data_IF_826971731841
#
_entry.id   IF_826971731841
#
_cell.length_a   1.000
_cell.length_b   1.000
_cell.length_c   1.000
_cell.angle_alpha   90.00
_cell.angle_beta   90.00
_cell.angle_gamma   90.00
#
_symmetry.space_group_name_H-M   'P 1'
#
loop_
_entity.id
_entity.type
_entity.pdbx_description
1 polymer ?
#
# COMPACT_ATOMS: atom_id res chain seq x y z
N UNK A 1 -44.96 8.98 -11.56
CA UNK A 1 -44.21 9.31 -11.70
C UNK A 1 -43.01 8.78 -10.39
N UNK A 2 -42.02 8.18 -11.09
CA UNK A 2 -40.83 7.83 -10.53
C UNK A 2 -40.15 9.12 -9.96
N UNK A 3 -39.78 8.99 -8.39
CA UNK A 3 -38.62 9.74 -8.19
C UNK A 3 -37.22 10.01 -8.86
N UNK A 4 -36.69 10.92 -9.50
CA UNK A 4 -35.32 10.57 -10.73
C UNK A 4 -33.74 10.60 -9.71
N UNK A 5 -34.54 10.71 -7.94
CA UNK A 5 -33.74 11.11 -7.46
C UNK A 5 -32.69 9.41 -6.27
N UNK A 6 -33.34 8.41 -6.95
CA UNK A 6 -32.64 7.39 -6.70
C UNK A 6 -31.86 6.51 -6.88
N UNK A 7 -30.69 6.78 -7.75
CA UNK A 7 -29.44 6.58 -8.80
C UNK A 7 -28.05 6.65 -7.48
N UNK A 8 -28.36 6.99 -6.69
CA UNK A 8 -26.84 7.76 -6.27
C UNK A 8 -26.61 6.58 -5.09
N UNK A 9 -25.41 5.39 -4.52
CA UNK A 9 -25.03 4.93 -3.74
C UNK A 9 -25.37 5.66 -2.13
N UNK A 10 -26.27 5.40 -1.67
CA UNK A 10 -26.39 5.94 -0.52
C UNK A 10 -25.57 6.51 0.63
N UNK A 11 -24.19 6.07 0.48
CA UNK A 11 -22.85 5.89 1.16
C UNK A 11 -21.94 7.12 0.74
N UNK A 12 -22.32 7.63 -0.35
CA UNK A 12 -21.15 9.10 -0.21
C UNK A 12 -21.75 10.10 -0.34
N UNK A 13 -21.12 11.33 0.28
CA UNK A 13 -20.93 12.23 0.45
C UNK A 13 -20.80 13.13 -1.16
N UNK A 14 -21.76 14.04 -1.67
CA UNK A 14 -21.44 15.09 -2.95
C UNK A 14 -20.41 16.20 -2.50
N UNK A 15 -19.82 15.81 -1.26
CA UNK A 15 -19.31 17.27 -0.50
C UNK A 15 -17.81 16.66 -0.60
N UNK A 16 -16.66 17.80 -0.50
CA UNK A 16 -15.00 17.51 -0.18
C UNK A 16 -15.38 16.92 1.49
N UNK A 17 -13.94 15.95 1.12
CA UNK A 17 -13.58 15.47 2.37
C UNK A 17 -12.76 16.51 3.19
N UNK A 18 -12.63 17.10 4.57
CA UNK A 18 -11.78 17.80 5.35
C UNK A 18 -11.06 16.58 5.94
N UNK A 19 -10.02 15.79 5.94
CA UNK A 19 -9.28 14.82 6.38
C UNK A 19 -7.21 14.97 5.90
N UNK A 20 -6.82 15.18 6.74
CA UNK A 20 -5.80 14.84 6.63
C UNK A 20 -4.53 14.07 5.02
N UNK A 21 -5.44 13.16 5.35
CA UNK A 21 -5.03 12.79 3.59
C UNK A 21 -5.84 13.31 2.65
N UNK A 22 -6.37 14.63 2.33
CA UNK A 22 -6.64 15.30 1.54
C UNK A 22 -5.23 16.39 1.09
N UNK A 23 -3.69 15.80 1.17
CA UNK A 23 -2.70 16.65 1.16
C UNK A 23 -2.83 16.29 -0.63
N UNK A 24 -1.90 17.65 -1.01
CA UNK A 24 -1.39 18.04 -2.74
C UNK A 24 -0.14 17.99 -2.47
N UNK A 25 0.74 18.30 -3.76
CA UNK A 25 1.91 18.68 -3.87
C UNK A 25 2.16 20.14 -3.35
N UNK A 26 1.07 20.85 -2.98
CA UNK A 26 1.15 22.25 -2.63
C UNK A 26 1.51 22.44 -1.32
N UNK A 27 0.53 21.26 -0.66
CA UNK A 27 0.71 20.93 1.14
C UNK A 27 1.66 19.94 1.47
N UNK A 28 2.22 19.14 0.62
CA UNK A 28 3.47 18.52 1.22
C UNK A 28 4.00 18.36 0.04
N UNK A 29 5.21 19.27 0.01
CA UNK A 29 6.14 19.83 -0.76
C UNK A 29 7.44 18.96 -1.23
N UNK A 30 7.98 18.04 -0.17
CA UNK A 30 9.10 17.57 0.00
C UNK A 30 9.02 16.92 0.85
N UNK A 31 10.09 15.59 0.72
CA UNK A 31 10.58 14.27 1.65
C UNK A 31 10.30 14.81 2.92
N UNK A 32 10.86 16.19 3.09
CA UNK A 32 10.80 16.12 4.91
C UNK A 32 9.23 16.83 5.33
N UNK A 33 8.30 17.04 4.49
CA UNK A 33 7.09 16.99 5.49
C UNK A 33 6.28 15.47 5.63
N UNK A 34 6.77 14.73 5.58
CA UNK A 34 6.75 13.29 5.47
C UNK A 34 7.40 12.76 6.31
N UNK A 35 8.95 13.08 6.80
CA UNK A 35 9.84 12.40 7.24
C UNK A 35 10.22 12.43 8.86
N UNK A 36 10.06 11.00 9.38
CA UNK A 36 10.11 10.85 10.65
C UNK A 36 12.13 10.55 10.60
N UNK A 37 13.02 11.52 11.14
CA UNK A 37 14.48 11.26 11.79
C UNK A 37 14.46 9.96 13.10
N UNK A 38 15.09 9.07 12.16
CA UNK A 38 15.41 8.51 14.05
C UNK A 38 16.46 9.02 14.39
N UNK A 39 16.28 8.98 15.93
CA UNK A 39 16.98 9.33 17.14
C UNK A 39 18.17 8.17 16.82
N UNK A 40 19.21 8.65 17.59
CA UNK A 40 20.19 7.87 18.15
C UNK A 40 20.11 6.76 18.80
N UNK A 41 19.15 7.52 19.74
CA UNK A 41 18.27 6.20 20.82
C UNK A 41 17.86 4.77 20.42
N UNK A 42 16.96 5.54 19.52
CA UNK A 42 16.03 4.81 18.67
C UNK A 42 17.25 4.09 17.50
N UNK A 43 17.92 4.30 17.10
CA UNK A 43 18.69 3.00 16.78
C UNK A 43 19.40 2.31 17.72
N UNK A 44 19.72 3.10 18.49
CA UNK A 44 20.45 1.69 19.52
C UNK A 44 19.45 0.97 20.17
N UNK A 45 18.37 1.30 20.04
CA UNK A 45 17.22 0.45 20.33
C UNK A 45 16.62 -0.92 19.39
N UNK A 46 16.67 -0.48 18.00
CA UNK A 46 16.98 -1.55 16.70
C UNK A 46 18.34 -2.19 17.37
N UNK A 47 19.44 -1.77 17.23
CA UNK A 47 20.59 -2.80 17.41
C UNK A 47 20.95 -3.94 18.63
N UNK A 48 19.76 -3.19 19.92
CA UNK A 48 19.61 -4.13 20.89
C UNK A 48 18.32 -5.15 20.58
N UNK A 49 17.55 -4.86 19.74
CA UNK A 49 16.75 -6.08 19.51
C UNK A 49 16.96 -6.43 18.37
N UNK A 50 17.83 -6.18 17.51
CA UNK A 50 18.60 -6.96 16.54
C UNK A 50 19.49 -8.22 16.77
N UNK A 51 20.25 -7.68 18.07
CA UNK A 51 21.20 -8.34 18.82
C UNK A 51 20.60 -10.04 19.29
N UNK A 52 19.31 -9.29 20.37
CA UNK A 52 18.42 -10.14 20.99
C UNK A 52 17.63 -11.26 19.84
N UNK A 53 17.23 -11.06 19.03
CA UNK A 53 16.69 -11.75 18.04
C UNK A 53 17.79 -12.82 17.36
N UNK A 54 18.93 -12.04 16.77
CA UNK A 54 20.12 -12.86 16.62
C UNK A 54 20.71 -14.40 17.50
N UNK A 55 20.84 -14.08 18.74
CA UNK A 55 20.90 -14.64 19.96
C UNK A 55 20.37 -15.84 19.77
N UNK A 56 18.61 -15.43 19.71
CA UNK A 56 17.52 -16.98 19.66
C UNK A 56 17.55 -18.07 18.33
N UNK A 57 18.58 -17.23 17.27
CA UNK A 57 18.39 -17.70 15.61
C UNK A 57 16.99 -18.34 15.55
N UNK A 58 16.15 -17.28 15.29
CA UNK A 58 14.52 -17.82 14.65
C UNK A 58 14.58 -17.73 13.68
N UNK A 59 14.03 -18.21 12.78
CA UNK A 59 13.81 -18.37 11.49
C UNK A 59 12.57 -16.47 11.14
N UNK A 60 13.03 -15.86 10.10
CA UNK A 60 12.02 -14.82 10.28
C UNK A 60 10.97 -14.72 10.61
N UNK A 61 10.29 -15.58 9.53
CA UNK A 61 9.18 -15.51 9.54
C UNK A 61 8.30 -15.87 11.01
N UNK A 62 8.77 -16.52 11.69
CA UNK A 62 8.44 -16.73 13.53
C UNK A 62 8.98 -15.88 14.56
N UNK A 63 9.59 -14.62 13.67
CA UNK A 63 9.82 -13.69 14.89
C UNK A 63 8.58 -12.37 15.18
N UNK A 64 8.04 -12.82 16.40
CA UNK A 64 6.76 -11.56 16.79
C UNK A 64 7.33 -10.59 17.28
N UNK A 65 6.83 -9.62 17.62
CA UNK A 65 6.78 -8.38 18.44
C UNK A 65 7.60 -8.55 19.97
N UNK A 66 6.90 -9.98 19.91
CA UNK A 66 8.16 -10.34 21.72
C UNK A 66 9.09 -10.75 21.67
N UNK A 67 9.34 -10.61 20.63
CA UNK A 67 10.26 -11.67 19.49
C UNK A 67 12.01 -10.03 19.58
N UNK A 68 11.20 -9.32 18.85
CA UNK A 68 12.10 -8.35 19.01
C UNK A 68 11.79 -7.15 19.79
N UNK A 69 12.20 -6.53 20.75
CA UNK A 69 11.56 -5.67 21.77
C UNK A 69 12.37 -4.29 21.79
N UNK A 70 11.14 -3.44 21.45
CA UNK A 70 11.64 -1.83 21.47
C UNK A 70 11.05 -1.53 22.47
N UNK A 71 11.81 -1.11 23.29
CA UNK A 71 11.18 -0.47 24.55
C UNK A 71 11.00 1.39 24.12
N UNK A 72 12.65 2.01 23.36
CA UNK A 72 12.15 2.98 23.19
C UNK A 72 11.71 3.68 22.10
N UNK A 73 11.63 2.83 21.14
CA UNK A 73 11.01 3.14 19.45
C UNK A 73 9.40 3.01 19.54
N UNK A 74 8.81 1.77 21.16
CA UNK A 74 7.62 2.17 20.67
C UNK A 74 6.27 3.03 21.06
N UNK A 75 6.97 3.90 21.80
CA UNK A 75 5.98 5.70 21.65
C UNK A 75 5.75 6.07 19.94
N UNK A 76 6.76 6.06 19.59
CA UNK A 76 7.22 6.18 18.42
C UNK A 76 6.16 5.43 16.86
N UNK A 77 5.96 4.01 17.51
CA UNK A 77 5.40 3.02 16.62
C UNK A 77 3.91 3.62 16.56
N UNK A 78 3.41 3.99 18.15
CA UNK A 78 2.44 4.06 18.45
C UNK A 78 1.37 5.54 17.32
N UNK A 79 2.88 6.49 17.05
CA UNK A 79 2.63 7.47 16.37
C UNK A 79 2.52 7.30 15.47
N UNK A 80 3.59 6.51 14.37
CA UNK A 80 3.74 6.01 13.03
C UNK A 80 2.27 5.17 12.64
N UNK A 81 1.73 4.15 13.14
CA UNK A 81 0.22 3.78 13.23
C UNK A 81 -0.58 4.74 13.11
N UNK A 82 -0.86 6.28 14.20
CA UNK A 82 -1.71 6.73 13.48
C UNK A 82 -1.73 8.14 12.65
N UNK A 83 -0.43 8.04 12.05
CA UNK A 83 0.58 8.86 10.93
C UNK A 83 -0.07 8.18 9.47
N UNK A 84 -0.18 6.59 9.51
CA UNK A 84 -0.89 5.96 8.54
C UNK A 84 -2.37 6.32 8.48
N UNK A 85 -3.10 5.77 9.99
CA UNK A 85 -4.06 5.32 9.74
C UNK A 85 -5.23 6.78 9.84
N UNK A 86 -4.75 7.69 10.49
CA UNK A 86 -5.38 8.82 10.91
C UNK A 86 -5.35 9.84 10.06
N UNK A 87 -4.05 10.24 9.99
CA UNK A 87 -3.54 11.67 9.17
C UNK A 87 -3.25 11.59 7.73
N UNK A 88 -1.58 11.81 7.37
CA UNK A 88 -1.58 11.90 5.76
C UNK A 88 -1.38 10.06 5.03
N UNK A 89 -1.69 9.48 5.76
CA UNK A 89 -1.69 8.16 5.33
C UNK A 89 0.36 7.56 4.65
N UNK A 90 0.76 8.58 5.33
CA UNK A 90 2.20 8.46 5.06
C UNK A 90 3.12 8.62 5.90
N UNK A 91 4.70 8.15 5.91
CA UNK A 91 5.80 8.18 6.51
C UNK A 91 6.78 7.95 6.08
N UNK A 92 7.97 8.46 5.89
CA UNK A 92 9.47 8.03 5.57
C UNK A 92 10.03 8.32 7.01
N UNK A 93 10.24 6.96 6.95
CA UNK A 93 11.83 7.02 8.22
C UNK A 93 13.01 7.16 7.89
N UNK A 94 13.77 8.01 8.02
CA UNK A 94 14.63 8.77 7.44
C UNK A 94 16.01 8.37 8.51
N UNK A 95 17.26 8.74 8.15
CA UNK A 95 18.52 8.85 8.85
C UNK A 95 18.48 7.14 9.29
N UNK A 96 18.14 6.05 8.99
CA UNK A 96 18.42 4.59 9.17
C UNK A 96 20.10 4.68 8.46
N UNK A 97 21.02 3.93 9.28
CA UNK A 97 22.20 4.15 8.64
C UNK A 97 22.18 2.58 7.71
N UNK A 98 22.07 2.52 6.66
CA UNK A 98 22.31 0.99 5.72
C UNK A 98 23.30 0.35 5.84
N UNK A 99 24.62 1.03 5.76
CA UNK A 99 25.84 0.71 5.75
C UNK A 99 26.16 -0.15 6.97
N UNK A 100 25.94 -0.10 7.90
CA UNK A 100 26.22 -0.55 9.13
C UNK A 100 25.45 -2.12 9.70
N UNK A 101 24.46 -2.31 8.22
CA UNK A 101 23.97 -3.59 8.44
C UNK A 101 24.11 -4.24 7.47
N UNK A 102 24.49 -5.98 7.44
CA UNK A 102 24.09 -6.78 6.45
C UNK A 102 22.79 -6.60 5.63
N UNK A 103 22.31 -7.10 4.73
CA UNK A 103 21.10 -7.31 4.25
C UNK A 103 20.47 -8.27 4.86
N UNK A 104 20.18 -8.89 5.28
CA UNK A 104 20.21 -9.97 6.54
C UNK A 104 20.08 -9.22 7.58
N UNK A 105 20.83 -8.37 8.25
CA UNK A 105 20.31 -7.76 9.54
C UNK A 105 19.30 -6.66 9.30
N UNK A 106 18.72 -5.97 7.54
CA UNK A 106 18.18 -4.68 7.60
C UNK A 106 16.99 -5.79 7.49
N UNK A 107 16.52 -6.99 7.25
CA UNK A 107 15.47 -7.83 6.53
C UNK A 107 14.70 -7.77 8.08
N UNK A 108 15.35 -8.60 9.21
CA UNK A 108 15.63 -8.58 10.48
C UNK A 108 15.18 -7.31 11.03
N UNK A 109 15.51 -6.40 10.95
CA UNK A 109 15.02 -4.76 11.61
C UNK A 109 13.89 -4.46 10.95
N UNK A 110 13.96 -5.03 9.79
CA UNK A 110 12.27 -4.48 8.99
C UNK A 110 10.95 -5.09 9.19
N UNK A 111 11.72 -6.50 9.63
CA UNK A 111 10.39 -7.60 9.83
C UNK A 111 10.11 -7.01 11.57
N UNK A 112 11.33 -7.08 12.36
CA UNK A 112 10.91 -7.02 13.34
C UNK A 112 10.30 -5.39 13.74
N UNK A 113 10.47 -4.15 12.93
CA UNK A 113 9.38 -3.25 12.92
C UNK A 113 8.11 -3.43 12.37
N UNK A 114 7.62 -3.78 11.81
CA UNK A 114 6.40 -4.70 11.04
C UNK A 114 5.80 -5.64 11.90
N UNK A 115 6.14 -6.65 12.61
CA UNK A 115 5.98 -7.49 13.49
C UNK A 115 4.88 -6.16 14.82
N UNK A 116 5.84 -5.23 15.19
CA UNK A 116 4.78 -4.19 15.68
C UNK A 116 3.66 -3.40 15.42
N UNK A 117 3.58 -3.59 14.15
CA UNK A 117 2.62 -2.54 13.44
C UNK A 117 1.52 -3.61 12.64
N UNK A 118 1.29 -4.97 12.97
CA UNK A 118 0.81 -5.79 12.44
C UNK A 118 0.67 -6.89 12.03
N UNK A 119 0.16 -7.90 11.24
CA UNK A 119 0.28 -9.26 11.43
C UNK A 119 1.29 -9.36 9.74
N UNK A 120 1.84 -10.00 9.16
CA UNK A 120 2.89 -9.70 7.86
C UNK A 120 1.69 -10.82 7.27
N UNK A 121 1.43 -10.23 5.87
CA UNK A 121 0.28 -11.38 5.05
C UNK A 121 1.53 -12.22 4.18
N UNK A 122 0.61 -12.46 3.06
CA UNK A 122 1.06 -13.47 1.95
C UNK A 122 0.91 -12.33 1.18
N UNK A 123 2.39 -12.38 0.62
CA UNK A 123 2.73 -11.47 -0.57
C UNK A 123 2.53 -11.96 -2.19
N UNK A 124 2.96 -13.23 -2.05
CA UNK A 124 2.91 -14.03 -3.64
C UNK A 124 1.85 -15.30 -3.38
N UNK A 125 2.14 -16.17 -4.47
CA UNK A 125 1.39 -17.30 -4.40
C UNK A 125 2.37 -18.59 -3.65
N UNK A 126 3.77 -18.20 -3.81
CA UNK A 126 5.02 -18.89 -3.03
C UNK A 126 4.62 -18.83 -1.58
N UNK A 127 3.50 -17.88 -0.91
CA UNK A 127 3.96 -17.47 0.35
C UNK A 127 4.81 -16.64 0.82
N UNK A 128 5.51 -15.70 0.25
CA UNK A 128 6.69 -14.91 0.29
C UNK A 128 5.80 -13.42 1.31
N UNK A 129 6.40 -13.83 2.66
CA UNK A 129 6.38 -12.55 3.64
C UNK A 129 6.71 -11.59 3.36
N UNK A 130 8.27 -11.90 3.30
CA UNK A 130 9.31 -10.27 2.96
C UNK A 130 10.01 -10.47 1.40
N UNK A 131 9.22 -9.72 0.77
CA UNK A 131 9.46 -9.51 -0.60
C UNK A 131 10.82 -8.45 -1.08
N UNK A 132 11.84 -9.13 -1.87
CA UNK A 132 12.78 -8.65 -2.64
C UNK A 132 12.50 -7.84 -3.85
N UNK A 133 12.30 -6.22 -3.83
CA UNK A 133 11.84 -5.39 -5.11
C UNK A 133 13.12 -5.63 -5.48
N UNK A 134 13.53 -6.50 -6.63
CA UNK A 134 14.75 -6.22 -7.47
C UNK A 134 14.53 -6.19 -9.07
N UNK A 135 15.02 -5.72 -9.53
CA UNK A 135 15.26 -6.23 -11.42
C UNK A 135 16.40 -7.42 -11.53
N UNK A 136 15.54 -8.11 -11.98
CA UNK A 136 16.35 -9.58 -11.86
C UNK A 136 16.66 -10.00 -13.50
N UNK A 137 16.41 -8.75 -14.53
CA UNK A 137 16.46 -8.66 -15.87
C UNK A 137 16.16 -9.53 -16.41
N UNK A 138 16.44 -9.78 -18.03
CA UNK A 138 15.52 -10.41 -19.10
C UNK A 138 14.38 -10.27 -19.17
N UNK A 139 13.40 -11.24 -19.90
CA UNK A 139 12.07 -11.30 -20.62
C UNK A 139 11.54 -12.49 -20.21
N UNK A 140 10.84 -12.69 -18.93
CA UNK A 140 10.13 -13.78 -18.30
C UNK A 140 8.80 -12.82 -17.97
N UNK A 141 7.78 -13.30 -19.09
CA UNK A 141 6.37 -12.97 -19.21
C UNK A 141 5.44 -13.25 -17.61
N UNK A 142 6.32 -13.77 -16.64
CA UNK A 142 5.49 -14.27 -15.75
C UNK A 142 6.61 -13.50 -14.73
N UNK A 143 7.50 -12.56 -14.60
CA UNK A 143 7.70 -11.92 -13.59
C UNK A 143 6.52 -10.67 -13.00
N UNK A 144 6.55 -10.78 -11.66
CA UNK A 144 5.46 -9.46 -10.93
C UNK A 144 6.37 -8.28 -11.48
N UNK A 145 5.67 -7.15 -11.31
CA UNK A 145 6.30 -6.20 -11.70
C UNK A 145 7.44 -5.41 -10.44
N UNK A 146 7.64 -6.18 -9.22
CA UNK A 146 9.16 -6.18 -8.23
C UNK A 146 9.68 -6.71 -8.83
N UNK A 147 10.07 -7.55 -9.86
CA UNK A 147 11.22 -8.22 -10.49
C UNK A 147 11.77 -7.76 -11.92
N UNK A 148 11.56 -6.66 -11.84
CA UNK A 148 11.97 -5.92 -13.15
C UNK A 148 11.53 -4.51 -13.41
N UNK A 149 11.98 -3.81 -14.22
CA UNK A 149 12.34 -2.22 -14.60
C UNK A 149 10.94 -1.55 -15.10
N UNK A 150 9.79 -2.17 -15.68
CA UNK A 150 8.35 -1.79 -15.72
C UNK A 150 7.98 -0.58 -14.38
N UNK A 151 7.40 0.44 -15.22
CA UNK A 151 7.07 1.40 -13.99
C UNK A 151 5.57 1.17 -13.92
N UNK A 152 5.23 0.60 -12.29
CA UNK A 152 4.33 0.77 -12.03
C UNK A 152 3.24 1.96 -11.49
N UNK A 153 1.96 1.98 -12.39
CA UNK A 153 1.16 2.69 -12.14
C UNK A 153 0.63 3.24 -10.82
N UNK A 154 0.34 4.48 -10.39
CA UNK A 154 -0.06 3.76 -8.94
C UNK A 154 -1.85 3.09 -8.83
N UNK A 155 -1.31 2.17 -7.83
CA UNK A 155 -2.39 1.50 -7.17
C UNK A 155 -1.92 1.30 -5.35
N UNK A 156 -3.56 0.38 -5.26
CA UNK A 156 -3.51 -0.12 -3.63
C UNK A 156 -3.05 -1.59 -3.82
N UNK A 157 -2.12 -2.04 -3.09
CA UNK A 157 -1.92 -3.80 -2.28
C UNK A 157 -3.55 -4.07 -1.35
N UNK A 158 -3.62 -5.36 -1.49
CA UNK A 158 -4.73 -5.83 -0.75
C UNK A 158 -4.35 -5.53 0.51
N UNK A 159 -3.64 -4.80 1.37
CA UNK A 159 -3.68 -4.72 2.90
C UNK A 159 -3.54 -3.76 3.66
N UNK A 160 -3.56 -3.43 5.11
CA UNK A 160 -3.62 -1.89 5.54
C UNK A 160 -2.47 -1.39 5.69
N UNK A 161 -1.50 -1.99 5.56
CA UNK A 161 -0.52 -0.67 5.69
C UNK A 161 1.01 -1.82 4.86
N UNK A 162 1.36 -0.88 3.94
CA UNK A 162 2.61 -1.13 3.01
C UNK A 162 4.07 -0.65 3.18
N UNK A 163 5.06 -1.34 4.03
CA UNK A 163 6.40 -1.14 3.98
C UNK A 163 7.05 -1.57 3.07
N UNK A 164 8.37 -0.35 2.96
CA UNK A 164 9.42 -0.73 2.19
C UNK A 164 10.35 -0.33 2.65
N UNK A 165 12.06 -0.76 2.37
CA UNK A 165 13.45 -0.70 3.02
C UNK A 165 14.15 -0.54 2.01
N UNK A 166 14.39 0.98 1.94
CA UNK A 166 15.37 0.76 -0.08
C UNK A 166 17.00 0.07 0.68
N UNK A 167 17.77 -0.81 -0.26
CA UNK A 167 18.56 -1.23 0.66
C UNK A 167 19.94 -0.76 -0.23
N UNK A 168 19.38 -0.28 -1.71
CA UNK A 168 20.77 -0.33 -2.79
C UNK A 168 19.59 0.76 -3.73
N UNK A 169 19.88 1.98 -3.30
CA UNK A 169 19.14 3.07 -4.32
C UNK A 169 19.47 2.34 -6.20
N UNK A 170 18.78 2.74 -6.91
CA UNK A 170 18.70 1.91 -8.58
C UNK A 170 19.28 2.89 -9.32
N UNK A 171 20.55 2.95 -10.05
CA UNK A 171 21.67 3.57 -10.39
C UNK A 171 20.73 4.80 -11.79
N UNK A 172 19.66 4.58 -12.09
CA UNK A 172 18.38 5.54 -12.80
C UNK A 172 17.08 4.89 -12.55
N UNK A 173 16.02 5.95 -12.35
CA UNK A 173 15.07 5.87 -12.13
C UNK A 173 14.50 5.01 -10.31
N UNK A 174 13.82 4.53 -10.17
CA UNK A 174 13.30 3.89 -9.12
C UNK A 174 13.11 4.45 -7.80
N UNK A 175 12.15 5.31 -8.65
CA UNK A 175 11.24 7.10 -7.96
C UNK A 175 9.80 5.70 -7.33
N UNK A 176 9.80 6.27 -5.96
CA UNK A 176 8.70 5.60 -5.63
C UNK A 176 6.95 6.96 -5.48
N UNK A 177 6.26 6.91 -6.39
CA UNK A 177 4.87 7.89 -6.28
C UNK A 177 4.06 7.63 -5.81
N UNK A 178 3.47 8.84 -4.37
CA UNK A 178 2.61 8.65 -3.54
C UNK A 178 1.05 9.48 -4.16
N UNK A 179 0.28 9.31 -3.92
CA UNK A 179 -1.20 9.90 -4.07
C UNK A 179 -2.03 10.35 -2.80
N UNK A 180 -2.68 10.71 -2.20
CA UNK A 180 -3.79 11.13 -1.35
C UNK A 180 -5.04 10.80 -1.44
N UNK A 181 -5.85 9.58 -1.22
CA UNK A 181 -6.89 8.68 -1.26
C UNK A 181 -7.97 10.18 -1.23
N UNK A 182 -7.80 10.89 -0.17
CA UNK A 182 -9.07 11.88 -0.13
C UNK A 182 -8.38 13.40 -1.06
N UNK A 183 -7.61 13.63 -1.52
CA UNK A 183 -7.17 14.25 -2.43
C UNK A 183 -7.82 13.76 -3.66
N UNK A 184 -7.49 12.97 -4.29
CA UNK A 184 -8.12 12.15 -5.20
C UNK A 184 -10.20 12.23 -5.79
N UNK A 185 -10.61 12.09 -4.29
CA UNK A 185 -11.72 11.88 -3.78
C UNK A 185 -11.95 13.36 -4.34
N UNK A 186 -11.62 14.16 -3.91
CA UNK A 186 -12.20 15.88 -3.65
C UNK A 186 -11.93 16.03 -4.96
N UNK A 187 -10.87 15.66 -6.05
CA UNK A 187 -10.79 16.56 -7.00
C UNK A 187 -11.86 15.45 -8.19
N UNK A 188 -12.43 14.40 -7.64
CA UNK A 188 -13.50 13.77 -8.64
C UNK A 188 -14.64 14.38 -7.98
N UNK A 189 -14.76 14.71 -7.08
CA UNK A 189 -16.24 15.05 -6.63
C UNK A 189 -16.53 16.34 -7.06
N UNK A 190 -15.66 17.42 -7.83
CA UNK A 190 -15.48 18.81 -7.68
C UNK A 190 -15.67 18.72 -9.57
N UNK A 191 -14.46 17.79 -10.25
CA UNK A 191 -14.37 18.18 -11.42
C UNK A 191 -15.09 16.50 -12.08
N UNK A 192 -14.89 15.85 -11.74
CA UNK A 192 -15.75 14.56 -12.20
C UNK A 192 -16.27 13.43 -11.71
N UNK A 193 -17.83 14.29 -11.43
CA UNK A 193 -18.65 13.74 -10.68
C UNK A 193 -19.31 12.49 -11.34
N UNK A 194 -19.38 12.53 -12.63
CA UNK A 194 -19.73 11.25 -13.33
C UNK A 194 -19.21 10.31 -12.78
N UNK A 195 -17.46 10.41 -13.38
CA UNK A 195 -16.18 9.22 -12.85
C UNK A 195 -16.42 8.46 -11.56
N UNK A 196 -16.53 9.45 -10.63
CA UNK A 196 -16.84 9.25 -9.09
C UNK A 196 -17.77 8.26 -9.22
N UNK A 197 -19.05 8.50 -9.57
CA UNK A 197 -20.16 7.57 -9.46
C UNK A 197 -19.70 6.67 -10.40
N UNK A 198 -18.96 5.68 -10.94
CA UNK A 198 -18.70 5.07 -11.62
C UNK A 198 -17.82 4.29 -10.94
N UNK A 199 -16.93 5.19 -10.30
CA UNK A 199 -15.70 4.24 -9.84
C UNK A 199 -15.99 3.89 -8.24
N UNK A 200 -17.30 4.36 -7.55
CA UNK A 200 -18.21 3.64 -6.68
C UNK A 200 -19.19 2.74 -7.08
N UNK A 201 -19.52 2.44 -8.28
CA UNK A 201 -20.11 1.24 -8.63
C UNK A 201 -19.31 0.45 -8.54
N UNK A 202 -18.20 0.26 -9.04
CA UNK A 202 -16.80 -0.63 -8.52
C UNK A 202 -16.86 -1.01 -10.17
N UNK A 203 -15.74 -2.00 -10.50
CA UNK A 203 -15.22 -2.95 -11.26
C UNK A 203 -14.94 -4.26 -11.02
N UNK A 204 -15.03 -5.23 -11.88
CA UNK A 204 -14.37 -6.50 -11.68
C UNK A 204 -12.88 -6.38 -11.91
N UNK A 205 -12.46 -7.48 -10.99
CA UNK A 205 -11.33 -7.47 -11.09
C UNK A 205 -10.81 -8.73 -11.37
N UNK A 206 -10.08 -8.96 -12.40
CA UNK A 206 -9.05 -10.42 -12.55
C UNK A 206 -8.68 -10.93 -11.77
N UNK A 207 -8.83 -12.20 -10.97
CA UNK A 207 -7.52 -12.70 -9.99
C UNK A 207 -6.54 -12.75 -10.00
N UNK A 208 -6.08 -13.21 -11.55
CA UNK A 208 -4.55 -13.59 -12.08
C UNK A 208 -3.65 -14.57 -11.79
N UNK A 209 -4.60 -16.14 -11.87
CA UNK A 209 -4.19 -17.26 -11.01
C UNK A 209 -4.30 -17.35 -10.02
N UNK A 210 -5.31 -17.02 -8.74
CA UNK A 210 -5.29 -16.67 -7.42
C UNK A 210 -6.06 -17.27 -7.01
N UNK A 211 -7.18 -17.33 -8.28
CA UNK A 211 -8.80 -18.21 -7.87
C UNK A 211 -8.44 -19.43 -7.34
N UNK A 212 -9.77 -20.25 -7.03
CA UNK A 212 -9.21 -21.47 -6.51
C UNK A 212 -9.70 -22.56 -7.78
N UNK A 213 -9.61 -23.86 -7.73
CA UNK A 213 -9.76 -24.51 -9.18
C UNK A 213 -11.39 -24.86 -9.45
N UNK A 214 -11.16 -24.60 -10.45
CA UNK A 214 -12.55 -24.55 -10.71
C UNK A 214 -13.67 -23.23 -10.58
N UNK A 215 -12.94 -22.49 -10.17
CA UNK A 215 -13.61 -20.75 -9.86
C UNK A 215 -13.29 -19.96 -11.23
N UNK A 216 -14.45 -19.04 -11.64
CA UNK A 216 -13.81 -17.65 -12.32
C UNK A 216 -12.46 -17.34 -12.24
N UNK A 217 -12.17 -16.87 -13.04
CA UNK A 217 -10.41 -15.80 -12.82
C UNK A 217 -10.72 -14.53 -12.91
N UNK A 218 -12.44 -13.84 -12.56
CA UNK A 218 -12.86 -12.98 -12.46
C UNK A 218 -13.70 -12.73 -10.90
N UNK A 219 -13.70 -11.52 -10.31
CA UNK A 219 -14.69 -11.54 -8.98
C UNK A 219 -15.82 -11.53 -9.32
N UNK A 220 -16.94 -12.15 -8.84
CA UNK A 220 -17.92 -12.19 -8.95
C UNK A 220 -18.53 -11.21 -9.03
N UNK A 221 -18.85 -10.45 -8.43
CA UNK A 221 -19.08 -8.70 -8.05
C UNK A 221 -18.33 -8.23 -8.68
N UNK A 222 -18.90 -7.06 -8.45
CA UNK A 222 -18.15 -5.43 -8.43
C UNK A 222 -17.66 -5.61 -7.47
N UNK A 223 -16.38 -4.43 -7.60
CA UNK A 223 -15.66 -4.23 -6.18
C UNK A 223 -15.82 -2.58 -6.14
N UNK A 224 -16.03 -2.05 -5.00
CA UNK A 224 -16.32 -0.61 -5.52
C UNK A 224 -14.57 0.01 -5.47
N UNK A 225 -14.11 1.16 -6.60
CA UNK A 225 -12.37 1.71 -5.83
C UNK A 225 -12.98 2.60 -4.87
N UNK A 226 -14.09 3.68 -4.60
CA UNK A 226 -14.41 4.58 -3.73
C UNK A 226 -15.47 3.49 -2.74
N UNK A 227 -15.24 3.54 -2.04
CA UNK A 227 -16.49 3.47 -0.49
C UNK A 227 -15.86 4.19 0.64
N UNK A 228 -17.26 4.13 1.45
CA UNK A 228 -17.19 5.08 2.47
C UNK A 228 -18.28 4.53 3.63
N UNK A 229 -17.52 4.52 4.73
CA UNK A 229 -18.19 3.81 6.01
C UNK A 229 -17.89 4.43 7.15
N UNK A 230 -18.86 4.38 8.40
CA UNK A 230 -18.76 5.21 9.32
C UNK A 230 -17.79 6.71 9.29
N UNK A 231 -17.87 7.39 8.23
CA UNK A 231 -17.04 8.11 7.82
C UNK A 231 -15.87 8.31 7.47
N UNK A 232 -15.18 7.45 6.98
CA UNK A 232 -13.56 6.46 6.33
C UNK A 232 -13.68 6.64 5.06
N UNK A 233 -13.37 7.06 4.22
CA UNK A 233 -13.08 7.02 2.58
C UNK A 233 -12.00 5.33 2.62
N UNK A 234 -12.20 4.68 1.76
CA UNK A 234 -11.12 3.49 1.65
C UNK A 234 -11.37 3.56 0.05
N UNK A 235 -10.10 3.34 -0.21
CA UNK A 235 -9.61 3.36 -1.97
C UNK A 235 -9.06 1.67 -2.03
N UNK A 236 -10.01 1.28 -3.20
CA UNK A 236 -9.17 0.03 -3.63
C UNK A 236 -8.97 -0.34 -5.33
N UNK A 237 -7.69 0.19 -5.63
CA UNK A 237 -7.70 0.37 -7.19
C UNK A 237 -6.48 -0.48 -7.40
N UNK A 238 -6.46 -0.98 -8.29
CA UNK A 238 -5.33 -2.04 -9.27
C UNK A 238 -6.26 -2.37 -10.63
N UNK A 239 -5.72 -1.02 -11.66
CA UNK A 239 -6.05 -0.58 -12.78
C UNK A 239 -5.80 -2.03 -13.91
N UNK A 240 -4.35 -2.00 -13.79
CA UNK A 240 -4.22 -3.46 -15.13
C UNK A 240 -5.29 -4.55 -14.33
N UNK A 241 -5.60 -4.89 -13.08
CA UNK A 241 -6.19 -6.34 -13.00
C UNK A 241 -7.95 -5.54 -13.25
N UNK A 242 -8.42 -4.56 -13.50
CA UNK A 242 -9.76 -4.08 -13.88
C UNK A 242 -9.61 -4.04 -15.64
N UNK A 243 -8.74 -3.69 -16.33
CA UNK A 243 -8.45 -4.34 -17.45
C UNK A 243 -8.48 -5.74 -18.52
N UNK A 244 -7.55 -6.33 -17.41
CA UNK A 244 -7.75 -7.85 -17.71
C UNK A 244 -9.12 -8.45 -17.41
N UNK A 245 -9.64 -7.75 -16.46
CA UNK A 245 -11.13 -8.67 -16.55
C UNK A 245 -12.06 -7.66 -17.37
N UNK A 246 -11.81 -7.24 -17.89
CA UNK A 246 -12.68 -6.62 -19.43
C UNK A 246 -12.32 -7.24 -20.65
N UNK A 247 -11.18 -7.51 -20.92
CA UNK A 247 -10.67 -8.48 -21.41
C UNK A 247 -11.17 -9.76 -21.02
N UNK A 248 -10.89 -10.49 -20.30
CA UNK A 248 -11.32 -12.44 -19.98
C UNK A 248 -13.25 -11.67 -20.47
N UNK A 249 -13.62 -10.41 -19.99
CA UNK A 249 -15.42 -10.72 -20.42
C UNK A 249 -15.61 -10.33 -21.33
N UNK A 250 -14.85 -9.87 -22.66
CA UNK A 250 -15.06 -9.46 -23.94
C UNK A 250 -15.96 -8.13 -23.52
N UNK A 251 -16.16 -7.38 -22.51
CA UNK A 251 -16.49 -5.91 -22.66
C UNK A 251 -16.25 -4.60 -23.16
N UNK A 252 -16.41 -4.10 -24.28
CA UNK A 252 -16.26 -2.83 -24.35
C UNK A 252 -16.65 -1.76 -22.85
N UNK A 253 -15.79 -0.65 -23.00
CA UNK A 253 -16.20 0.36 -21.67
C UNK A 253 -16.71 1.33 -22.34
N UNK A 254 -17.39 1.83 -21.64
CA UNK A 254 -18.45 2.62 -21.56
C UNK A 254 -17.66 4.27 -21.75
N UNK A 255 -17.76 5.34 -22.11
CA UNK A 255 -16.73 6.05 -22.09
C UNK A 255 -16.76 6.89 -20.58
N UNK A 256 -17.15 6.31 -19.55
CA UNK A 256 -16.69 6.86 -18.09
C UNK A 256 -16.11 5.53 -17.66
N UNK A 257 -15.95 4.55 -18.18
CA UNK A 257 -14.97 3.39 -18.18
C UNK A 257 -13.31 3.52 -18.79
N UNK A 258 -13.64 4.50 -19.13
CA UNK A 258 -12.41 4.73 -20.11
C UNK A 258 -11.26 5.98 -19.59
#
# INVERSE_FOLDING_TARGET
MQDPQSDWPTMLTKTKIDHPNGWTTDSVCSKSDVAYPLSKMELADLDQALRTVKERGLDLEKITARDFPLTLLSPALTQWLHEIQERKGLILLSGFPIDRYSKEDCGLIFWGIGAHMGEAQSQSLAGDLLGHVVNLGGKNARYRAYQNSTELALHTDATDIVGMMCLTPAKEGGLSGYAAAAAIYNELVENYPDALATLCEGFHYHLFGEQAEGESPITEQKVPVFSMKDGYLSISYLRSYIEMAFAELGKEKTLAEQ
#
